data_IF_069610699467
#
_entry.id   IF_069610699467
#
_cell.length_a   1.000
_cell.length_b   1.000
_cell.length_c   1.000
_cell.angle_alpha   90.00
_cell.angle_beta   90.00
_cell.angle_gamma   90.00
#
_symmetry.space_group_name_H-M   'P 1'
#
loop_
_entity.id
_entity.type
_entity.pdbx_description
1 polymer ?
#
# COMPACT_ATOMS: atom_id res chain seq x y z
N UNK A 1 -14.55 38.43 52.00
CA UNK A 1 -13.63 37.09 51.67
C UNK A 1 -13.31 36.24 52.85
N UNK A 2 -14.00 35.13 51.97
CA UNK A 2 -13.37 33.96 53.54
C UNK A 2 -12.15 33.33 53.32
N UNK A 3 -11.54 33.51 54.72
CA UNK A 3 -9.90 33.39 54.59
C UNK A 3 -10.05 31.72 54.49
N UNK A 4 -10.74 30.94 54.58
CA UNK A 4 -10.38 29.24 54.44
C UNK A 4 -10.50 29.24 53.14
N UNK A 5 -11.34 29.75 52.23
CA UNK A 5 -11.66 29.77 50.88
C UNK A 5 -10.11 30.09 50.53
N UNK A 6 -9.40 30.99 50.47
CA UNK A 6 -7.85 31.33 49.99
C UNK A 6 -7.32 30.90 50.52
N UNK A 7 -7.14 29.90 51.62
CA UNK A 7 -5.98 29.19 51.95
C UNK A 7 -5.86 27.48 51.47
N UNK A 8 -7.69 27.42 50.88
CA UNK A 8 -7.70 25.86 50.28
C UNK A 8 -7.17 26.01 48.68
N UNK A 9 -7.58 27.18 48.04
CA UNK A 9 -7.31 27.97 46.61
C UNK A 9 -5.42 27.84 46.89
N UNK A 10 -5.03 28.46 47.70
CA UNK A 10 -3.26 28.50 47.39
C UNK A 10 -2.54 27.23 48.00
N UNK A 11 -3.57 26.13 48.71
CA UNK A 11 -2.62 24.99 48.71
C UNK A 11 -2.81 24.08 47.45
N UNK A 12 -4.04 24.16 46.56
CA UNK A 12 -3.95 23.87 45.54
C UNK A 12 -3.08 24.35 44.41
N UNK A 13 -3.32 25.91 44.61
CA UNK A 13 -1.69 26.50 43.40
C UNK A 13 -0.70 25.86 43.81
N UNK A 14 -0.47 25.72 45.16
CA UNK A 14 1.19 25.43 45.42
C UNK A 14 1.52 23.95 45.24
N UNK A 15 0.44 22.93 45.15
CA UNK A 15 0.20 21.49 44.39
C UNK A 15 0.48 21.27 43.51
N UNK A 16 0.28 22.62 42.16
CA UNK A 16 -0.24 22.44 41.07
C UNK A 16 1.27 22.71 40.46
N UNK A 17 1.92 23.86 40.80
CA UNK A 17 2.83 24.81 41.05
C UNK A 17 4.41 24.30 41.04
N UNK A 18 4.35 22.95 41.98
CA UNK A 18 5.00 21.65 42.86
C UNK A 18 5.31 20.74 41.64
N UNK A 19 4.18 20.63 41.23
CA UNK A 19 3.89 19.35 40.94
C UNK A 19 4.16 19.81 38.98
N UNK A 20 4.15 20.99 38.53
CA UNK A 20 4.33 21.04 37.30
C UNK A 20 6.26 21.68 37.58
N UNK A 21 6.61 22.04 38.46
CA UNK A 21 7.87 22.26 38.63
C UNK A 21 8.92 21.00 38.92
N UNK A 22 8.54 20.33 39.54
CA UNK A 22 9.51 18.90 39.72
C UNK A 22 9.05 17.72 39.14
N UNK A 23 7.55 17.33 38.46
CA UNK A 23 7.52 16.17 37.70
C UNK A 23 8.46 15.93 36.43
N UNK A 24 8.93 16.75 35.90
CA UNK A 24 9.79 16.47 34.58
C UNK A 24 11.38 15.53 35.15
N UNK A 25 11.62 16.10 36.33
CA UNK A 25 12.83 15.42 36.59
C UNK A 25 12.40 14.37 37.74
N UNK A 26 11.37 14.21 38.47
CA UNK A 26 11.46 13.47 39.80
C UNK A 26 10.51 12.08 39.22
N UNK A 27 11.02 10.60 39.12
CA UNK A 27 10.27 9.63 38.47
C UNK A 27 9.06 9.12 39.30
N UNK A 28 9.02 8.83 40.71
CA UNK A 28 8.42 8.58 41.97
C UNK A 28 7.33 9.63 41.97
N UNK A 29 7.14 11.34 41.35
CA UNK A 29 6.00 12.54 41.44
C UNK A 29 5.40 11.87 40.16
N UNK A 30 6.03 11.85 38.62
CA UNK A 30 5.66 11.31 37.74
C UNK A 30 4.40 9.57 37.85
N UNK A 31 4.85 8.86 38.44
CA UNK A 31 3.96 7.52 38.61
C UNK A 31 3.08 7.97 39.57
N UNK A 32 2.64 8.77 40.76
CA UNK A 32 1.98 9.23 41.71
C UNK A 32 1.22 10.23 40.75
N UNK A 33 1.27 10.83 40.07
CA UNK A 33 0.42 11.53 39.01
C UNK A 33 -0.03 10.82 37.66
N UNK A 34 0.12 9.71 37.45
CA UNK A 34 -0.43 8.66 37.01
C UNK A 34 -1.21 8.26 36.95
N UNK A 35 -1.37 7.65 38.52
CA UNK A 35 -2.11 6.53 39.67
C UNK A 35 -3.37 7.67 40.08
N UNK A 36 -3.44 9.02 39.93
CA UNK A 36 -4.24 9.96 40.20
C UNK A 36 -4.88 10.73 39.11
N UNK A 37 -4.54 10.32 37.84
CA UNK A 37 -5.09 10.54 36.51
C UNK A 37 -5.70 9.41 36.40
N UNK A 38 -5.49 8.56 36.41
CA UNK A 38 -6.10 7.14 36.22
C UNK A 38 -7.05 6.82 36.87
N UNK A 39 -7.33 7.52 37.84
CA UNK A 39 -8.08 7.38 39.31
C UNK A 39 -9.33 8.01 38.92
N UNK A 40 -8.95 9.27 38.24
CA UNK A 40 -10.04 10.37 37.58
C UNK A 40 -10.39 10.16 36.51
N UNK A 41 -9.65 9.42 35.35
CA UNK A 41 -10.11 9.15 34.43
C UNK A 41 -9.24 7.43 33.89
N UNK A 42 -10.77 6.70 34.41
CA UNK A 42 -10.78 5.77 34.38
C UNK A 42 -10.44 4.81 32.27
N UNK A 43 -9.28 4.08 31.98
CA UNK A 43 -9.15 3.74 31.00
C UNK A 43 -10.63 3.55 29.82
N UNK A 44 -11.01 4.05 28.95
CA UNK A 44 -11.97 3.48 28.13
C UNK A 44 -12.01 1.72 27.89
N UNK A 45 -13.19 1.30 27.99
CA UNK A 45 -12.76 -0.26 28.31
C UNK A 45 -12.29 -0.55 27.20
N UNK A 46 -11.71 -1.58 26.54
CA UNK A 46 -10.77 -1.89 24.94
C UNK A 46 -12.15 -1.89 24.15
N UNK A 47 -13.33 -2.08 24.16
CA UNK A 47 -14.48 -2.15 23.15
C UNK A 47 -14.65 -1.09 22.49
N UNK A 48 -14.41 0.51 23.69
CA UNK A 48 -14.86 1.77 23.25
C UNK A 48 -13.60 2.30 22.25
N UNK A 49 -12.29 1.59 21.98
CA UNK A 49 -11.55 2.08 20.86
C UNK A 49 -12.02 1.85 19.31
N UNK A 50 -11.43 2.36 18.62
CA UNK A 50 -12.54 2.14 17.35
C UNK A 50 -11.63 1.29 16.47
N UNK A 51 -12.24 0.59 16.10
CA UNK A 51 -11.08 -0.85 15.19
C UNK A 51 -10.20 -0.21 14.56
N UNK A 52 -9.52 -0.65 14.18
CA UNK A 52 -8.19 -0.29 12.77
C UNK A 52 -8.78 -0.73 11.72
N UNK A 53 -9.04 -0.04 10.91
CA UNK A 53 -9.89 -0.75 9.77
C UNK A 53 -8.93 -1.81 8.81
N UNK A 54 -6.95 -0.95 9.02
CA UNK A 54 -6.55 -1.93 8.59
C UNK A 54 -5.78 -3.38 9.40
N UNK A 55 -6.15 -4.29 8.82
CA UNK A 55 -5.78 -5.81 9.53
C UNK A 55 -4.89 -6.44 9.25
N UNK A 56 -4.25 -6.88 7.89
CA UNK A 56 -3.28 -7.02 7.60
C UNK A 56 -1.72 -6.69 8.60
N UNK A 57 -0.91 -7.59 8.60
CA UNK A 57 0.16 -7.50 9.44
C UNK A 57 1.38 -6.16 8.71
N UNK A 58 1.74 -5.11 9.10
CA UNK A 58 3.01 -4.36 8.71
C UNK A 58 4.13 -5.55 8.83
N UNK A 59 4.64 -5.18 7.74
CA UNK A 59 5.89 -5.39 7.32
C UNK A 59 7.13 -4.30 7.62
N UNK A 60 8.15 -4.15 8.52
CA UNK A 60 9.47 -3.05 8.25
C UNK A 60 9.87 -3.10 7.48
N UNK A 61 9.54 -1.73 6.63
CA UNK A 61 10.93 -1.78 5.09
C UNK A 61 11.94 -2.03 5.36
N UNK A 62 12.87 -1.91 6.52
CA UNK A 62 13.98 -2.03 7.44
C UNK A 62 14.26 -3.71 7.26
N UNK A 63 13.06 -4.82 6.93
CA UNK A 63 13.19 -5.90 7.01
C UNK A 63 13.44 -6.38 5.64
N UNK A 64 12.62 -5.25 4.48
CA UNK A 64 13.24 -5.41 3.62
C UNK A 64 14.72 -4.94 3.24
N UNK A 65 15.44 -4.08 3.93
CA UNK A 65 16.81 -3.44 3.35
C UNK A 65 17.92 -3.96 3.70
N UNK A 66 17.86 -4.96 2.81
CA UNK A 66 19.46 -4.40 1.98
C UNK A 66 19.17 -3.65 0.52
N UNK A 67 18.75 -2.47 1.01
CA UNK A 67 18.47 -1.00 0.26
C UNK A 67 19.81 -0.98 -0.57
N UNK A 68 19.80 -1.87 -1.73
CA UNK A 68 20.66 -1.32 -3.06
C UNK A 68 21.13 0.45 -3.06
N UNK A 69 22.73 0.41 -2.91
CA UNK A 69 22.27 1.86 -3.18
C UNK A 69 23.10 2.28 -4.83
N UNK A 70 22.39 0.87 -5.72
CA UNK A 70 22.34 1.19 -7.34
C UNK A 70 20.66 1.16 -8.26
N UNK A 71 20.19 1.88 -7.10
CA UNK A 71 18.40 1.69 -7.64
C UNK A 71 18.69 2.55 -8.69
N UNK A 72 17.97 2.11 -9.94
CA UNK A 72 17.64 3.17 -10.86
C UNK A 72 16.31 3.39 -10.88
N UNK A 73 16.00 4.66 -10.93
CA UNK A 73 14.40 6.03 -11.16
C UNK A 73 14.86 6.61 -12.03
N UNK A 74 13.21 6.87 -12.86
CA UNK A 74 13.35 7.65 -13.37
C UNK A 74 11.70 8.11 -13.32
N UNK A 75 11.59 9.82 -13.39
CA UNK A 75 9.95 10.39 -12.92
C UNK A 75 9.59 10.10 -11.16
N UNK A 76 10.64 10.16 -10.81
CA UNK A 76 10.00 9.74 -9.30
C UNK A 76 9.83 10.91 -8.31
N UNK A 77 10.46 12.10 -9.36
CA UNK A 77 10.42 13.44 -8.58
C UNK A 77 9.21 14.33 -8.89
N UNK A 78 8.35 13.45 -9.99
CA UNK A 78 7.10 13.83 -10.33
C UNK A 78 5.53 13.75 -9.45
N UNK A 79 5.26 14.35 -9.06
CA UNK A 79 3.86 14.56 -7.93
C UNK A 79 2.98 14.79 -8.80
N UNK A 80 1.85 13.88 -8.77
CA UNK A 80 0.33 13.82 -9.52
C UNK A 80 -0.75 13.31 -9.36
N UNK A 81 -1.73 13.32 -9.48
CA UNK A 81 -2.60 12.31 -9.24
C UNK A 81 -3.53 11.25 -9.66
N UNK A 82 -3.17 10.04 -9.35
CA UNK A 82 -3.27 8.40 -9.74
C UNK A 82 -2.04 7.98 -9.66
N UNK A 83 -0.67 8.30 -9.14
CA UNK A 83 0.35 7.98 -9.05
C UNK A 83 0.72 6.81 -7.98
N UNK A 84 1.54 6.14 -8.05
CA UNK A 84 2.26 5.48 -6.84
C UNK A 84 3.00 6.47 -6.39
N UNK A 85 3.03 6.74 -5.14
CA UNK A 85 4.06 7.79 -4.49
C UNK A 85 5.63 7.31 -4.80
N UNK A 86 6.09 9.01 -4.83
CA UNK A 86 8.08 8.35 -4.52
C UNK A 86 8.53 7.52 -3.78
N UNK A 87 8.14 7.44 -2.57
CA UNK A 87 8.37 6.81 -2.01
C UNK A 87 8.18 5.17 -1.93
N UNK A 88 6.82 4.87 -2.05
CA UNK A 88 6.21 3.45 -2.82
C UNK A 88 7.19 2.96 -4.54
N UNK A 89 7.14 3.87 -5.48
CA UNK A 89 8.06 3.43 -6.42
C UNK A 89 9.53 3.09 -6.41
N UNK A 90 10.19 3.51 -5.40
CA UNK A 90 11.52 3.45 -4.89
C UNK A 90 11.23 2.08 -3.87
N UNK A 91 10.35 1.81 -3.27
CA UNK A 91 10.06 0.86 -2.06
C UNK A 91 9.91 -0.66 -3.16
N UNK A 92 8.79 -0.55 -4.26
CA UNK A 92 8.84 -0.92 -5.60
C UNK A 92 9.82 -1.64 -6.49
N UNK A 93 10.89 -0.43 -6.92
CA UNK A 93 11.80 -0.77 -7.88
C UNK A 93 12.72 -1.72 -6.79
N UNK A 94 12.79 -1.27 -5.52
CA UNK A 94 13.81 -1.86 -4.41
C UNK A 94 13.50 -3.39 -4.47
N UNK A 95 11.95 -4.04 -4.30
CA UNK A 95 11.82 -5.17 -4.46
C UNK A 95 11.90 -6.13 -5.66
N UNK A 96 11.80 -5.36 -7.08
CA UNK A 96 11.99 -5.86 -8.12
C UNK A 96 13.81 -6.34 -7.96
N UNK A 97 14.74 -4.85 -7.75
CA UNK A 97 16.15 -5.12 -7.71
C UNK A 97 16.34 -6.50 -6.88
N UNK A 98 15.93 -6.49 -5.89
CA UNK A 98 16.15 -7.71 -4.93
C UNK A 98 15.56 -9.39 -5.33
N UNK A 99 14.36 -9.29 -6.01
CA UNK A 99 14.21 -10.39 -6.37
C UNK A 99 14.49 -10.62 -7.87
N UNK A 100 14.82 -9.89 -8.27
CA UNK A 100 15.55 -10.26 -9.68
C UNK A 100 14.24 -10.93 -10.64
N UNK A 101 13.34 -10.52 -10.79
CA UNK A 101 12.12 -10.99 -11.69
C UNK A 101 12.47 -11.05 -13.04
N UNK A 102 11.98 -12.34 -13.45
CA UNK A 102 12.27 -12.56 -15.12
C UNK A 102 11.15 -12.33 -16.10
N UNK A 103 9.82 -12.68 -15.41
CA UNK A 103 8.88 -12.35 -15.62
C UNK A 103 7.71 -11.41 -14.72
N UNK A 104 7.68 -10.57 -15.03
CA UNK A 104 6.68 -9.22 -14.58
C UNK A 104 5.16 -9.46 -15.34
N UNK A 105 3.82 -8.92 -14.56
CA UNK A 105 2.78 -8.75 -14.97
C UNK A 105 2.39 -7.45 -13.80
N UNK A 106 2.11 -6.52 -14.67
CA UNK A 106 0.83 -5.67 -14.34
C UNK A 106 -0.39 -5.23 -14.90
N UNK A 107 -0.99 -4.88 -13.98
CA UNK A 107 -2.61 -4.98 -14.02
C UNK A 107 -2.87 -3.11 -13.42
N UNK A 108 -2.72 -2.67 -14.64
CA UNK A 108 -3.25 -0.79 -14.37
C UNK A 108 -1.22 -0.23 -15.22
N UNK A 109 -1.53 -0.23 -16.28
CA UNK A 109 -0.38 0.93 -17.04
C UNK A 109 -0.44 2.33 -16.55
N UNK A 110 -2.32 2.87 -16.69
CA UNK A 110 -1.51 4.62 -16.16
C UNK A 110 -0.60 5.18 -17.33
N UNK A 111 -0.04 5.93 -17.01
CA UNK A 111 1.25 6.68 -17.62
C UNK A 111 2.48 5.53 -18.42
N UNK A 112 2.65 4.60 -17.65
CA UNK A 112 3.65 3.37 -17.42
C UNK A 112 4.82 3.96 -16.62
N UNK A 113 4.90 4.66 -15.73
CA UNK A 113 5.71 5.04 -14.62
C UNK A 113 6.04 4.01 -14.16
N UNK A 114 5.79 3.46 -13.56
CA UNK A 114 6.07 1.92 -12.63
C UNK A 114 6.42 1.13 -13.26
N UNK A 115 5.75 0.64 -14.24
CA UNK A 115 6.40 -0.53 -14.98
C UNK A 115 7.66 0.08 -15.47
N UNK A 116 8.42 1.73 -16.27
CA UNK A 116 9.26 1.49 -16.84
C UNK A 116 10.40 1.75 -14.90
N UNK A 117 10.05 1.98 -13.87
CA UNK A 117 10.92 1.88 -13.29
C UNK A 117 11.20 0.26 -12.83
N UNK A 118 10.17 -0.63 -12.97
CA UNK A 118 10.07 -2.31 -12.99
C UNK A 118 10.90 -2.69 -13.91
N UNK A 119 11.05 -1.98 -14.88
CA UNK A 119 12.64 -2.50 -16.11
C UNK A 119 13.33 -2.05 -15.64
N UNK A 120 13.79 -0.92 -15.20
CA UNK A 120 15.20 -0.43 -15.31
C UNK A 120 15.99 -0.94 -14.00
N UNK A 121 14.89 -2.13 -13.06
CA UNK A 121 15.53 -2.68 -11.63
C UNK A 121 15.27 -3.87 -12.14
N UNK A 122 14.55 -4.71 -13.33
CA UNK A 122 15.53 -6.02 -13.49
C UNK A 122 16.14 -6.47 -14.34
N UNK A 123 16.63 -7.75 -14.47
CA UNK A 123 17.20 -8.22 -14.93
C UNK A 123 17.02 -7.69 -16.48
N UNK A 124 18.34 -7.50 -17.65
CA UNK A 124 18.45 -7.42 -18.52
C UNK A 124 17.30 -8.15 -19.25
N UNK A 125 17.39 -9.22 -19.35
CA UNK A 125 16.56 -10.54 -20.31
C UNK A 125 15.14 -10.51 -19.59
N UNK A 126 14.74 -9.79 -18.71
CA UNK A 126 13.26 -9.27 -17.77
C UNK A 126 11.81 -8.92 -19.00
N UNK A 127 11.47 -9.79 -18.89
CA UNK A 127 10.21 -9.27 -19.48
C UNK A 127 8.52 -9.26 -18.84
N UNK A 128 8.12 -7.97 -19.20
CA UNK A 128 7.11 -6.99 -18.47
C UNK A 128 6.04 -7.18 -19.54
N UNK A 129 4.75 -7.57 -19.06
CA UNK A 129 3.55 -7.54 -19.69
C UNK A 129 2.83 -6.60 -18.97
N UNK A 130 1.85 -5.39 -19.59
CA UNK A 130 1.63 -4.61 -18.99
C UNK A 130 0.06 -4.52 -19.45
N UNK A 131 -0.91 -4.53 -18.69
CA UNK A 131 -2.45 -4.40 -19.21
C UNK A 131 -3.00 -2.78 -18.60
N UNK A 132 -3.57 -2.78 -19.84
CA UNK A 132 -4.48 -1.34 -19.66
C UNK A 132 -5.67 -1.16 -20.10
N UNK A 133 -6.64 -0.74 -19.17
CA UNK A 133 -8.09 -0.62 -20.17
C UNK A 133 -8.20 0.83 -21.12
N UNK A 134 -8.59 0.35 -22.48
CA UNK A 134 -8.40 1.33 -23.57
C UNK A 134 -9.29 2.46 -23.01
N UNK A 135 -9.13 3.98 -23.99
CA UNK A 135 -10.00 4.99 -23.05
C UNK A 135 -11.26 4.62 -23.77
N UNK A 136 -11.22 4.30 -24.50
CA UNK A 136 -12.67 4.18 -25.50
C UNK A 136 -13.49 2.76 -24.69
N UNK A 137 -13.21 2.39 -24.04
CA UNK A 137 -13.88 1.14 -23.19
C UNK A 137 -14.24 1.13 -22.07
N UNK A 138 -14.31 2.60 -21.36
CA UNK A 138 -14.73 2.86 -20.11
C UNK A 138 -16.35 2.61 -19.96
N UNK A 139 -17.10 2.96 -20.96
CA UNK A 139 -18.50 2.45 -21.02
C UNK A 139 -18.99 1.33 -21.37
N UNK A 140 -18.12 0.06 -21.78
CA UNK A 140 -18.07 -0.70 -21.79
C UNK A 140 -17.42 -2.05 -20.85
N UNK A 141 -16.99 -1.60 -20.01
CA UNK A 141 -16.31 -2.35 -18.55
C UNK A 141 -17.69 -3.57 -18.22
N UNK A 142 -16.81 -4.88 -17.82
CA UNK A 142 -17.92 -5.84 -17.06
C UNK A 142 -18.71 -5.31 -15.66
N UNK A 143 -17.71 -4.78 -15.21
CA UNK A 143 -18.02 -4.12 -13.96
C UNK A 143 -18.17 -2.84 -13.87
N UNK A 144 -18.92 -1.85 -12.66
CA UNK A 144 -19.07 -0.87 -12.64
C UNK A 144 -18.01 -0.10 -11.99
N UNK A 145 -17.45 1.06 -12.65
CA UNK A 145 -16.50 2.00 -12.28
C UNK A 145 -16.63 2.82 -11.46
N UNK A 146 -15.82 3.32 -10.27
CA UNK A 146 -16.29 4.01 -9.15
C UNK A 146 -16.61 5.74 -10.72
N UNK A 147 -17.34 6.27 -10.32
CA UNK A 147 -17.16 7.79 -11.14
C UNK A 147 -15.94 8.59 -10.86
N UNK A 148 -15.46 8.22 -9.25
CA UNK A 148 -14.14 9.08 -9.18
C UNK A 148 -12.81 8.40 -9.89
N UNK A 149 -13.25 7.46 -10.32
CA UNK A 149 -12.34 6.89 -11.45
C UNK A 149 -12.23 7.75 -12.81
N UNK A 150 -13.22 7.47 -13.71
CA UNK A 150 -13.33 8.35 -14.66
C UNK A 150 -12.42 9.07 -15.16
N UNK A 151 -11.86 9.84 -14.12
CA UNK A 151 -10.74 10.37 -14.43
C UNK A 151 -9.42 10.35 -14.60
N UNK A 152 -9.16 9.08 -14.08
CA UNK A 152 -7.79 8.52 -14.28
C UNK A 152 -7.55 7.56 -15.59
N UNK A 153 -8.97 7.32 -16.48
CA UNK A 153 -8.68 6.87 -17.48
C UNK A 153 -9.27 7.74 -18.82
N UNK A 154 -9.25 8.73 -18.18
CA UNK A 154 -8.68 10.31 -19.51
C UNK A 154 -7.68 10.61 -19.31
N UNK A 155 -6.46 9.99 -19.79
CA UNK A 155 -5.24 10.08 -19.78
C UNK A 155 -4.80 10.71 -21.65
N UNK A 156 -3.68 11.82 -21.46
CA UNK A 156 -3.42 11.94 -22.83
C UNK A 156 -2.58 10.68 -23.30
N UNK A 157 -1.83 9.64 -23.12
CA UNK A 157 -1.72 8.46 -23.18
C UNK A 157 -1.09 7.54 -22.67
N UNK A 158 -1.75 6.22 -22.98
CA UNK A 158 -1.56 5.30 -21.95
C UNK A 158 0.07 4.82 -22.10
N UNK A 159 0.77 4.51 -20.97
CA UNK A 159 2.76 3.56 -21.40
C UNK A 159 3.56 4.76 -22.26
N UNK A 160 2.73 5.87 -22.19
CA UNK A 160 3.76 7.30 -22.73
C UNK A 160 5.10 6.96 -22.24
N UNK A 161 5.31 6.58 -21.35
CA UNK A 161 6.80 6.70 -20.18
C UNK A 161 7.91 6.00 -21.04
N UNK A 162 7.55 4.61 -21.42
CA UNK A 162 8.35 4.06 -22.04
C UNK A 162 8.13 3.85 -23.87
N UNK A 163 7.15 4.60 -24.11
CA UNK A 163 7.77 5.07 -25.98
C UNK A 163 8.70 5.53 -26.17
N UNK A 164 9.08 4.86 -27.12
CA UNK A 164 11.03 5.51 -27.46
C UNK A 164 11.70 5.39 -26.52
N UNK A 165 11.55 5.04 -25.09
CA UNK A 165 12.39 4.52 -24.29
C UNK A 165 13.67 3.54 -24.26
N UNK A 166 14.80 3.26 -24.47
CA UNK A 166 15.43 1.97 -25.18
C UNK A 166 14.63 0.65 -24.13
N UNK A 167 14.08 0.74 -23.12
CA UNK A 167 13.80 -0.40 -21.80
C UNK A 167 12.44 -0.90 -23.07
N UNK A 168 12.11 0.07 -23.71
CA UNK A 168 10.25 -0.27 -24.40
C UNK A 168 10.52 -2.06 -24.87
N UNK A 169 11.90 -2.39 -25.17
CA UNK A 169 12.13 -4.09 -25.79
C UNK A 169 11.99 -4.66 -24.47
N UNK A 170 11.47 -4.34 -23.51
CA UNK A 170 11.69 -4.95 -22.22
C UNK A 170 10.10 -5.19 -21.90
N UNK A 171 9.35 -4.48 -22.22
CA UNK A 171 7.76 -4.15 -22.09
C UNK A 171 6.51 -4.38 -23.16
N UNK A 172 5.89 -5.17 -23.17
CA UNK A 172 4.85 -5.78 -23.63
C UNK A 172 3.59 -4.94 -23.33
N UNK A 173 3.05 -3.79 -23.75
CA UNK A 173 1.37 -3.11 -23.56
C UNK A 173 0.79 -4.11 -24.11
N UNK A 174 -0.51 -4.60 -23.02
CA UNK A 174 -1.49 -5.29 -23.64
C UNK A 174 -2.54 -4.16 -23.58
N UNK A 175 -4.41 -4.46 -24.05
CA UNK A 175 -4.88 -4.19 -23.64
C UNK A 175 -6.64 -4.61 -23.22
N UNK A 176 -7.35 -4.07 -22.58
CA UNK A 176 -8.05 -5.02 -22.53
C UNK A 176 -9.45 -4.93 -20.93
N UNK A 177 -10.34 -5.51 -20.49
CA UNK A 177 -10.82 -4.92 -19.44
C UNK A 177 -10.03 -6.76 -18.54
N UNK A 178 -9.57 -6.04 -17.76
CA UNK A 178 -8.69 -6.80 -16.69
C UNK A 178 -9.52 -8.23 -15.82
N UNK A 179 -11.23 -7.87 -15.89
CA UNK A 179 -11.89 -9.01 -15.66
C UNK A 179 -12.73 -10.17 -16.72
N UNK A 180 -12.02 -9.37 -17.91
CA UNK A 180 -12.24 -10.82 -19.05
C UNK A 180 -10.91 -10.55 -20.02
N UNK A 181 -9.85 -9.93 -20.13
CA UNK A 181 -8.65 -10.42 -20.75
C UNK A 181 -8.19 -12.05 -20.55
N UNK A 182 -7.93 -12.69 -21.75
CA UNK A 182 -7.21 -14.05 -21.79
C UNK A 182 -5.47 -13.43 -20.92
N UNK A 183 -5.69 -14.48 -20.24
CA UNK A 183 -4.69 -14.82 -19.48
C UNK A 183 -3.96 -15.88 -19.00
N UNK A 184 -4.28 -17.13 -20.08
CA UNK A 184 -4.15 -18.35 -20.40
C UNK A 184 -2.92 -18.48 -21.20
N UNK A 185 -1.96 -17.25 -21.64
CA UNK A 185 -0.62 -17.61 -22.20
C UNK A 185 -0.16 -17.13 -21.15
N UNK A 186 -0.21 -16.49 -19.88
CA UNK A 186 0.72 -16.14 -19.08
C UNK A 186 0.59 -17.15 -17.47
N UNK A 187 -0.12 -18.14 -17.36
CA UNK A 187 -0.58 -19.04 -16.12
C UNK A 187 0.56 -19.85 -15.68
N UNK A 188 1.10 -19.84 -14.43
CA UNK A 188 2.15 -20.28 -13.93
C UNK A 188 3.19 -19.76 -14.26
N UNK A 189 3.69 -18.55 -14.70
CA UNK A 189 4.77 -17.99 -15.67
C UNK A 189 5.37 -16.92 -14.41
N UNK A 190 4.62 -16.25 -14.09
CA UNK A 190 5.19 -14.67 -13.64
C UNK A 190 5.79 -15.07 -12.24
N UNK A 191 6.90 -14.25 -12.21
CA UNK A 191 7.74 -14.01 -10.66
C UNK A 191 7.43 -12.77 -9.90
N UNK A 192 6.32 -12.32 -10.66
CA UNK A 192 6.30 -10.95 -9.88
C UNK A 192 4.63 -10.85 -10.60
N UNK A 193 3.72 -10.55 -10.33
CA UNK A 193 2.62 -9.44 -9.88
C UNK A 193 1.97 -8.14 -9.88
N UNK A 194 1.85 -7.31 -10.31
CA UNK A 194 1.93 -6.18 -9.82
C UNK A 194 0.16 -5.53 -10.07
N UNK A 195 -0.65 -5.22 -9.26
CA UNK A 195 -1.70 -4.83 -9.22
C UNK A 195 -2.21 -3.35 -8.64
N UNK A 196 -2.71 -2.61 -9.94
CA UNK A 196 -2.78 -1.13 -9.50
C UNK A 196 -4.03 -0.58 -10.67
N UNK A 197 -4.97 -1.58 -10.76
CA UNK A 197 -6.31 -0.95 -12.06
C UNK A 197 -7.32 -0.54 -11.53
N UNK A 198 -8.42 -1.13 -11.21
CA UNK A 198 -9.24 -0.53 -10.33
C UNK A 198 -9.26 -1.09 -9.30
N UNK A 199 -10.06 -0.19 -8.24
CA UNK A 199 -10.50 0.22 -6.97
C UNK A 199 -11.82 -0.27 -6.52
N UNK A 200 -12.35 -0.68 -7.48
CA UNK A 200 -13.62 -1.12 -7.06
C UNK A 200 -13.39 -3.24 -6.46
N UNK A 201 -13.96 -3.04 -5.53
CA UNK A 201 -14.20 -4.19 -4.78
C UNK A 201 -13.66 -5.75 -5.69
N UNK A 202 -15.06 -5.28 -6.65
CA UNK A 202 -15.14 -6.81 -7.42
C UNK A 202 -14.08 -7.23 -8.64
N UNK A 203 -13.44 -5.58 -8.99
CA UNK A 203 -12.38 -5.94 -9.63
C UNK A 203 -11.72 -6.41 -9.22
N UNK A 204 -11.04 -5.74 -7.77
CA UNK A 204 -10.21 -6.20 -6.92
C UNK A 204 -9.75 -7.75 -6.22
N UNK A 205 -11.17 -8.53 -6.45
CA UNK A 205 -11.48 -9.89 -6.28
C UNK A 205 -10.62 -10.51 -7.83
N UNK A 206 -11.68 -10.43 -8.65
CA UNK A 206 -10.84 -10.95 -10.08
C UNK A 206 -9.79 -10.56 -10.28
N UNK A 207 -8.70 -9.19 -9.91
CA UNK A 207 -7.67 -9.29 -10.58
C UNK A 207 -6.58 -10.27 -9.53
N UNK A 208 -7.14 -10.40 -8.00
CA UNK A 208 -6.69 -11.31 -7.25
C UNK A 208 -7.00 -12.89 -7.96
N UNK A 209 -7.56 -12.65 -7.98
CA UNK A 209 -7.98 -14.50 -8.39
C UNK A 209 -6.87 -14.60 -9.85
N UNK A 210 -6.66 -13.60 -10.77
CA UNK A 210 -6.16 -13.79 -11.96
C UNK A 210 -4.66 -13.84 -11.95
N UNK A 211 -4.22 -12.87 -11.03
CA UNK A 211 -2.90 -13.05 -10.64
C UNK A 211 -2.07 -14.14 -9.95
N UNK A 212 -3.21 -14.86 -8.58
CA UNK A 212 -3.02 -16.42 -8.31
C UNK A 212 -2.69 -17.54 -9.49
N UNK A 213 -3.59 -17.14 -10.79
CA UNK A 213 -3.35 -18.21 -11.79
C UNK A 213 -2.20 -17.59 -12.56
N UNK A 214 -1.83 -16.65 -12.71
CA UNK A 214 -0.80 -15.83 -13.25
C UNK A 214 0.86 -16.50 -12.24
N UNK A 215 0.89 -16.10 -11.21
CA UNK A 215 2.09 -16.24 -10.72
C UNK A 215 2.35 -17.66 -10.39
N UNK A 216 3.74 -18.16 -10.67
CA UNK A 216 4.34 -19.36 -10.59
C UNK A 216 4.34 -19.37 -8.78
N UNK A 217 4.60 -20.99 -8.58
CA UNK A 217 4.99 -21.23 -6.98
C UNK A 217 6.36 -20.54 -6.88
N UNK A 218 6.55 -19.82 -5.49
CA UNK A 218 7.86 -19.00 -4.57
C UNK A 218 7.53 -17.36 -5.54
N UNK A 219 6.88 -17.14 -6.44
CA UNK A 219 6.28 -16.08 -6.70
C UNK A 219 5.86 -14.57 -6.35
N UNK A 220 5.79 -13.46 -6.62
CA UNK A 220 5.38 -12.35 -5.03
C UNK A 220 4.27 -11.87 -6.38
N UNK A 221 2.93 -11.34 -5.25
CA UNK A 221 1.79 -10.47 -5.84
C UNK A 221 1.99 -9.12 -4.99
N UNK A 222 2.32 -8.42 -5.58
CA UNK A 222 1.61 -7.04 -5.11
C UNK A 222 0.30 -6.15 -5.53
N UNK A 223 -0.36 -5.63 -4.64
CA UNK A 223 -1.16 -4.59 -4.60
C UNK A 223 -1.12 -3.43 -4.16
N UNK A 224 -1.30 -2.48 -5.11
CA UNK A 224 -1.29 -0.85 -4.64
C UNK A 224 -2.56 -0.43 -3.67
N UNK A 225 -2.25 0.85 -3.07
CA UNK A 225 -3.35 1.56 -2.51
C UNK A 225 -4.42 0.40 -1.47
N UNK A 226 -3.87 -0.16 -0.87
CA UNK A 226 -4.54 -1.03 0.54
C UNK A 226 -4.91 0.21 1.78
N UNK A 227 -4.20 1.26 1.41
CA UNK A 227 -4.57 2.02 2.59
C UNK A 227 -5.51 3.35 2.53
N UNK A 228 -5.44 3.40 0.88
CA UNK A 228 -6.31 4.70 0.29
C UNK A 228 -7.58 4.25 -0.19
N UNK A 229 -7.98 3.58 -0.72
CA UNK A 229 -9.14 2.86 -1.47
C UNK A 229 -9.97 1.93 -0.58
N UNK A 230 -11.07 2.03 -0.49
CA UNK A 230 -11.97 0.90 0.20
C UNK A 230 -12.22 -0.28 -0.49
N UNK A 231 -12.39 0.21 -1.60
CA UNK A 231 -12.72 -1.58 -2.41
C UNK A 231 -11.64 -2.58 -1.84
N UNK A 232 -10.19 -1.85 -2.55
CA UNK A 232 -8.87 -2.13 -1.95
C UNK A 232 -8.98 -3.12 -0.68
N UNK A 233 -8.60 -2.16 0.30
CA UNK A 233 -8.62 -2.37 1.78
C UNK A 233 -9.51 -3.79 1.94
N UNK A 234 -10.90 -3.54 1.67
CA UNK A 234 -11.87 -4.64 1.99
C UNK A 234 -11.42 -5.97 1.27
N UNK A 235 -11.48 -5.83 0.34
CA UNK A 235 -11.14 -7.34 -0.65
C UNK A 235 -9.54 -7.83 -0.13
N UNK A 236 -8.39 -7.01 0.26
CA UNK A 236 -7.90 -7.83 1.16
C UNK A 236 -7.74 -8.16 2.30
N UNK A 237 -8.71 -7.31 2.86
CA UNK A 237 -9.16 -7.93 4.64
C UNK A 237 -10.12 -9.07 4.39
N UNK A 238 -10.68 -9.51 3.49
CA UNK A 238 -11.50 -10.79 3.54
C UNK A 238 -10.56 -11.72 3.12
N UNK A 239 -9.96 -11.94 2.08
CA UNK A 239 -8.99 -12.57 2.07
C UNK A 239 -8.07 -12.95 2.52
N UNK A 240 -7.50 -12.32 3.38
CA UNK A 240 -6.38 -12.52 4.82
C UNK A 240 -7.45 -12.60 5.91
N UNK A 241 -8.41 -12.84 5.98
CA UNK A 241 -10.15 -13.17 7.08
C UNK A 241 -10.03 -14.59 6.97
N UNK A 242 -10.36 -14.87 5.67
CA UNK A 242 -11.06 -16.01 5.22
C UNK A 242 -10.68 -17.28 5.66
N UNK A 243 -9.17 -17.49 6.21
CA UNK A 243 -8.87 -18.77 6.71
C UNK A 243 -7.93 -19.50 5.62
N UNK A 244 -7.72 -19.21 4.40
CA UNK A 244 -7.35 -19.67 3.15
C UNK A 244 -5.80 -19.77 3.52
N UNK A 245 -5.47 -21.15 3.42
CA UNK A 245 -3.88 -20.72 3.50
C UNK A 245 -3.30 -20.22 2.56
N UNK A 246 -3.65 -20.06 1.21
CA UNK A 246 -2.59 -19.02 0.51
C UNK A 246 -2.30 -17.34 0.96
N UNK A 247 -3.32 -16.84 1.29
CA UNK A 247 -3.44 -15.88 1.99
C UNK A 247 -2.52 -15.51 3.55
N UNK A 248 -2.09 -16.47 4.36
CA UNK A 248 -2.18 -17.02 5.06
C UNK A 248 -0.27 -15.56 5.73
N UNK A 249 0.34 -15.44 4.38
CA UNK A 249 1.24 -14.41 4.48
C UNK A 249 1.24 -13.48 3.17
N UNK A 250 -0.01 -12.75 3.54
CA UNK A 250 -0.46 -11.47 3.06
C UNK A 250 0.03 -10.34 3.87
N UNK A 251 0.80 -9.51 3.19
CA UNK A 251 1.08 -8.45 4.78
C UNK A 251 1.13 -6.98 3.56
N UNK A 252 1.22 -6.01 4.78
CA UNK A 252 1.00 -4.70 4.24
C UNK A 252 2.72 -3.90 4.67
N UNK A 253 3.29 -3.40 3.77
CA UNK A 253 4.17 -3.02 3.72
C UNK A 253 4.27 -1.23 4.52
N UNK A 254 5.00 -1.54 5.51
CA UNK A 254 4.92 -0.03 6.83
C UNK A 254 5.20 1.00 5.89
N UNK A 255 4.88 1.94 6.33
CA UNK A 255 4.93 3.34 5.40
C UNK A 255 4.50 3.24 4.08
N UNK A 256 4.04 2.32 3.21
CA UNK A 256 3.25 2.43 2.28
C UNK A 256 1.89 2.15 2.28
N UNK A 257 0.79 2.18 0.70
CA UNK A 257 -0.17 1.42 0.49
C UNK A 257 -0.11 0.38 -0.42
N UNK A 258 1.04 -0.29 -0.18
CA UNK A 258 1.01 -1.72 -1.05
C UNK A 258 1.17 -2.78 -0.34
N UNK A 259 0.40 -3.77 -0.37
CA UNK A 259 -0.14 -5.11 0.29
C UNK A 259 1.06 -5.99 -0.72
N UNK A 260 1.35 -7.22 0.15
CA UNK A 260 2.76 -8.36 -0.74
C UNK A 260 2.06 -9.25 0.18
N UNK A 261 2.39 -10.60 -1.03
CA UNK A 261 2.15 -11.86 -0.88
C UNK A 261 3.15 -12.56 -1.17
N UNK A 262 3.86 -13.59 -1.00
CA UNK A 262 4.71 -14.83 -1.88
C UNK A 262 3.98 -16.03 -1.57
N UNK A 263 3.69 -16.38 -2.88
CA UNK A 263 2.97 -17.85 -3.31
C UNK A 263 4.04 -18.88 -2.94
N UNK A 264 3.36 -19.72 -1.92
CA UNK A 264 4.21 -20.78 -1.23
C UNK A 264 4.35 -22.20 -1.99
#
# INVERSE_FOLDING_TARGET
>A
MNTALFTLYLGVFKRIARTAALSPFDAQERHRLGELYALYSPPAPSSDLPEDPYKLPKTDILELAHLDKNLLLEGVNECGFGHVTEFEVKVISQLVNQLQPRRIFEIGTFQGRTTLNMALNSPADAQIVTLDLPPSELSQTQMQIEKTEEMYVKKAESGERFKGHPLASKITQVFGDSATYDYSPYHHQMDLVFIDGSHAYEYVLSDTENALRLVRKGGTILWHDYTNWEGVRRALNDYYQSGNPVFRNLRHIGGTSIAVLTVS
#
